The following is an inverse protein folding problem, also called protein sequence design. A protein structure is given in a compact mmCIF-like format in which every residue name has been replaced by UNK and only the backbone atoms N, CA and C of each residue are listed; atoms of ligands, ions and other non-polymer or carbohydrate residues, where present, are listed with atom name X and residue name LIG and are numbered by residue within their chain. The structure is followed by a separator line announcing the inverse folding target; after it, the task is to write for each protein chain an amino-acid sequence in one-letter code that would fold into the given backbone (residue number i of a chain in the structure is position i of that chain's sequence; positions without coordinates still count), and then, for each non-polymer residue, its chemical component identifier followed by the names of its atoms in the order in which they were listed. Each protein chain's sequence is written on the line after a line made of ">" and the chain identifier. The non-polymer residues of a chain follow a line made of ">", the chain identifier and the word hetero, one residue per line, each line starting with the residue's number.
data_IF_363952605830
#
_entry.id   IF_363952605830
#
_cell.length_a   1.000
_cell.length_b   1.000
_cell.length_c   1.000
_cell.angle_alpha   90.00
_cell.angle_beta   90.00
_cell.angle_gamma   90.00
#
_symmetry.space_group_name_H-M   'P 1'
#
loop_
_entity.id
_entity.type
_entity.pdbx_description
1 polymer ?
#
# COMPACT_ATOMS: atom_id res chain seq x y z
N UNK A 1 -11.95 3.20 -14.23
CA UNK A 1 -11.30 3.32 -12.95
C UNK A 1 -10.65 1.77 -12.85
N UNK A 2 -9.48 1.60 -12.52
CA UNK A 2 -8.32 0.54 -13.33
C UNK A 2 -8.66 -0.10 -11.63
N UNK A 3 -9.48 -1.29 -11.85
CA UNK A 3 -9.47 -2.16 -10.93
C UNK A 3 -8.33 -3.78 -10.97
N UNK A 4 -7.33 -3.54 -10.45
CA UNK A 4 -6.58 -4.31 -10.78
C UNK A 4 -6.97 -5.65 -10.03
N UNK A 5 -7.34 -6.94 -10.48
CA UNK A 5 -7.64 -8.20 -9.58
C UNK A 5 -6.78 -8.66 -10.30
N UNK A 6 -5.69 -8.54 -9.28
CA UNK A 6 -4.82 -9.68 -9.11
C UNK A 6 -4.82 -10.59 -8.20
N UNK A 7 -5.03 -12.19 -8.23
CA UNK A 7 -4.94 -12.64 -7.37
C UNK A 7 -3.26 -13.06 -6.69
N UNK A 8 -3.43 -12.76 -5.39
CA UNK A 8 -2.31 -13.66 -4.77
C UNK A 8 -2.48 -14.89 -3.87
N UNK A 9 -1.50 -14.88 -2.95
CA UNK A 9 -1.94 -16.26 -2.29
C UNK A 9 -0.77 -15.43 -1.14
N UNK A 10 -1.22 -16.10 0.32
CA UNK A 10 -0.88 -16.50 1.59
C UNK A 10 0.37 -17.24 1.64
N UNK A 11 1.46 -16.81 1.92
CA UNK A 11 2.06 -17.38 2.18
C UNK A 11 3.12 -17.14 3.57
N UNK A 12 3.81 -17.69 4.10
CA UNK A 12 4.74 -17.66 4.88
C UNK A 12 6.13 -17.07 5.08
N UNK A 13 6.42 -15.85 5.71
CA UNK A 13 7.63 -15.50 5.94
C UNK A 13 8.36 -15.29 7.17
N UNK A 14 9.13 -16.26 7.68
CA UNK A 14 9.27 -16.37 9.01
C UNK A 14 8.30 -17.08 9.85
N UNK A 15 8.09 -16.01 11.31
CA UNK A 15 7.06 -16.27 12.08
C UNK A 15 5.37 -15.58 11.40
N UNK A 16 5.42 -15.30 10.15
CA UNK A 16 4.44 -13.92 9.90
C UNK A 16 3.90 -14.71 8.59
N UNK A 17 2.87 -14.22 8.30
CA UNK A 17 2.23 -14.56 7.03
C UNK A 17 1.85 -13.29 6.37
N UNK A 18 2.52 -13.36 4.95
CA UNK A 18 2.45 -12.24 3.84
C UNK A 18 1.47 -12.68 2.46
N UNK A 19 1.68 -11.40 1.91
CA UNK A 19 1.07 -11.90 0.58
C UNK A 19 1.79 -10.89 -0.11
N UNK A 20 2.21 -11.29 -1.61
CA UNK A 20 2.67 -10.86 -2.49
C UNK A 20 2.43 -9.67 -3.16
N UNK A 21 2.53 -8.33 -3.00
CA UNK A 21 1.75 -7.25 -3.86
C UNK A 21 2.91 -6.99 -5.26
N UNK A 22 1.63 -7.16 -6.68
CA UNK A 22 2.33 -6.94 -7.97
C UNK A 22 2.86 -6.15 -8.21
N UNK A 23 3.87 -5.68 -8.97
CA UNK A 23 4.87 -4.71 -9.28
C UNK A 23 4.28 -3.72 -10.00
N UNK A 24 3.01 -3.89 -10.79
CA UNK A 24 1.96 -2.82 -11.38
C UNK A 24 0.89 -2.36 -10.11
N UNK A 25 1.05 -2.95 -9.03
CA UNK A 25 0.39 -2.09 -7.71
C UNK A 25 1.44 -0.82 -7.03
N UNK A 26 2.89 -1.53 -6.57
CA UNK A 26 3.94 -0.92 -6.23
C UNK A 26 4.25 0.13 -7.29
N UNK A 27 4.32 0.23 -8.54
CA UNK A 27 4.53 1.37 -9.78
C UNK A 27 3.12 2.62 -9.61
N UNK A 28 1.74 1.88 -9.67
CA UNK A 28 0.99 2.91 -9.57
C UNK A 28 0.91 3.79 -8.28
N UNK A 29 0.93 3.24 -7.20
CA UNK A 29 0.92 3.71 -5.57
C UNK A 29 2.63 4.30 -5.50
N UNK A 30 3.52 3.70 -6.11
CA UNK A 30 4.64 4.53 -6.49
C UNK A 30 5.46 4.71 -4.82
N UNK A 31 5.30 3.15 -4.30
CA UNK A 31 5.99 2.99 -2.85
C UNK A 31 7.20 2.17 -3.52
N UNK A 32 7.93 2.67 -2.35
CA UNK A 32 9.35 2.41 -2.25
C UNK A 32 9.60 1.26 -1.36
N UNK A 33 10.39 0.66 -1.23
CA UNK A 33 11.16 -0.79 -0.12
C UNK A 33 11.31 0.30 0.89
N UNK A 34 10.67 -0.59 2.00
CA UNK A 34 10.91 0.44 3.63
C UNK A 34 9.99 1.41 3.80
N UNK A 35 8.61 1.72 3.02
CA UNK A 35 7.47 2.83 2.81
C UNK A 35 6.80 1.98 3.91
N UNK A 36 6.60 2.67 4.90
CA UNK A 36 5.62 2.06 6.15
C UNK A 36 4.43 2.59 5.33
N UNK A 37 3.55 1.05 6.21
CA UNK A 37 2.04 1.33 5.23
C UNK A 37 1.18 1.02 6.79
N UNK A 38 -0.17 1.77 7.08
CA UNK A 38 -0.91 1.06 7.87
C UNK A 38 -1.74 0.19 7.21
N UNK A 39 -1.92 -0.74 8.44
CA UNK A 39 -3.13 -2.03 8.21
C UNK A 39 -4.00 -1.62 8.72
N UNK A 40 -5.24 -1.60 7.93
CA UNK A 40 -6.89 -1.49 9.11
C UNK A 40 -7.42 -2.88 8.62
N UNK A 41 -8.33 -3.09 9.39
CA UNK A 41 -9.92 -4.08 8.39
C UNK A 41 -10.65 -3.23 8.14
N UNK A 42 -11.66 -3.19 7.07
CA UNK A 42 -12.52 -2.30 7.23
C UNK A 42 -13.66 -3.49 5.85
N UNK A 43 -15.02 -3.20 6.32
CA UNK A 43 -15.73 -4.13 6.02
C UNK A 43 -15.43 -5.44 5.59
N UNK A 44 -14.12 -6.23 6.46
CA UNK A 44 -14.11 -7.76 5.87
C UNK A 44 -12.85 -7.85 5.11
N UNK A 45 -12.63 -6.52 4.87
CA UNK A 45 -11.16 -6.30 4.19
C UNK A 45 -9.91 -5.89 4.65
N UNK A 46 -8.73 -6.41 3.92
CA UNK A 46 -7.16 -5.82 4.30
C UNK A 46 -7.00 -4.46 3.94
N UNK A 47 -7.02 -3.28 4.21
CA UNK A 47 -6.89 -2.14 3.82
C UNK A 47 -5.26 -1.56 4.36
N UNK A 48 -4.76 -1.45 3.51
CA UNK A 48 -3.16 -1.14 3.15
C UNK A 48 -3.25 0.46 2.85
N UNK A 49 -2.51 1.21 3.62
CA UNK A 49 -2.69 2.50 3.85
C UNK A 49 -1.16 3.31 3.52
N UNK A 50 -0.64 3.66 2.83
CA UNK A 50 1.08 4.26 2.88
C UNK A 50 0.72 5.67 4.19
N UNK A 51 2.06 5.04 5.28
CA UNK A 51 2.01 6.38 6.17
C UNK A 51 2.86 7.77 5.65
N UNK A 52 3.38 7.73 4.81
CA UNK A 52 3.47 8.98 3.92
C UNK A 52 2.98 9.41 2.91
N UNK A 53 2.19 10.89 3.50
CA UNK A 53 1.34 11.22 2.50
C UNK A 53 2.48 11.90 1.50
N UNK A 54 2.11 12.07 0.68
CA UNK A 54 2.14 12.29 -0.77
C UNK A 54 1.46 13.89 -0.84
N UNK A 55 2.23 14.79 -0.64
CA UNK A 55 1.23 16.17 -0.52
C UNK A 55 0.17 16.27 -1.63
N UNK A 56 -0.65 16.48 -1.16
CA UNK A 56 -2.39 15.86 -1.95
C UNK A 56 -2.43 17.38 -2.50
N UNK A 57 -2.00 18.46 -2.40
CA UNK A 57 -2.22 19.89 -2.86
C UNK A 57 -0.58 20.73 -3.17
N UNK A 58 -0.11 21.57 -3.83
CA UNK A 58 0.47 22.32 -3.45
C UNK A 58 0.98 23.10 -2.40
N UNK A 59 -0.01 23.21 -1.96
CA UNK A 59 -0.03 23.97 -0.43
C UNK A 59 0.76 23.33 0.59
N UNK A 60 0.69 21.82 0.44
CA UNK A 60 1.32 21.49 1.44
C UNK A 60 2.86 21.03 1.33
N UNK A 61 2.82 21.61 0.04
CA UNK A 61 5.01 21.36 0.05
C UNK A 61 5.37 22.68 0.76
N UNK A 62 4.74 23.94 0.46
CA UNK A 62 4.84 25.29 1.07
C UNK A 62 4.78 25.67 2.58
N UNK A 63 3.79 24.68 3.50
CA UNK A 63 3.36 25.34 4.59
C UNK A 63 4.35 24.91 5.93
N UNK A 64 5.44 26.18 5.40
CA UNK A 64 7.05 25.59 6.72
C UNK A 64 7.00 26.49 7.58
#
# INVERSE_FOLDING_TARGET
>A
MNQTTEQTKLSQWGHSKAVRIPSSVIKQLDLKNDDKLSVTIENGSIVLTPLKKKPTNIHELFDG
#
